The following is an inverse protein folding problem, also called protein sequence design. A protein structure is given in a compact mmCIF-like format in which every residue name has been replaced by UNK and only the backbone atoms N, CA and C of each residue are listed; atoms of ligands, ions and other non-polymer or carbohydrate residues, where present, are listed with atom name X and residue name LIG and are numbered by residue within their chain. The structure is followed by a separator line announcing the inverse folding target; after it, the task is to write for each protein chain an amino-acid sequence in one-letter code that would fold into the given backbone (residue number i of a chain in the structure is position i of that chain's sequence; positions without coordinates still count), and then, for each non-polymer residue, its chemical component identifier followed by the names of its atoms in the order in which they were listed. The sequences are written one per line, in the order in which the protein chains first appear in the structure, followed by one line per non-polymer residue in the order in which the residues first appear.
data_IF_168260314168
#
_entry.id   IF_168260314168
#
_cell.length_a   1.000
_cell.length_b   1.000
_cell.length_c   1.000
_cell.angle_alpha   90.00
_cell.angle_beta   90.00
_cell.angle_gamma   90.00
#
_symmetry.space_group_name_H-M   'P 1'
#
loop_
_entity.id
_entity.type
_entity.pdbx_description
1 polymer ?
#
# COMPACT_ATOMS: atom_id res chain seq x y z
N UNK A 1 -14.91 -50.11 -19.64
CA UNK A 1 -13.72 -48.75 -19.86
C UNK A 1 -13.98 -47.68 -20.78
N UNK A 2 -14.68 -46.70 -19.99
CA UNK A 2 -14.41 -45.12 -20.47
C UNK A 2 -13.70 -44.70 -19.23
N UNK A 3 -12.64 -43.75 -19.61
CA UNK A 3 -12.13 -43.09 -18.74
C UNK A 3 -12.95 -41.37 -18.99
N UNK A 4 -13.43 -41.44 -17.19
CA UNK A 4 -13.92 -39.93 -16.90
C UNK A 4 -12.25 -39.05 -16.80
N UNK A 5 -11.92 -38.71 -17.97
CA UNK A 5 -11.12 -37.42 -17.97
C UNK A 5 -12.01 -36.46 -17.42
N UNK A 6 -11.35 -36.23 -15.95
CA UNK A 6 -11.54 -35.36 -15.12
C UNK A 6 -10.68 -33.94 -15.36
N UNK A 7 -11.64 -32.99 -16.17
CA UNK A 7 -10.70 -32.13 -16.87
C UNK A 7 -10.30 -31.18 -15.62
N UNK A 8 -9.62 -31.27 -14.54
CA UNK A 8 -9.55 -30.43 -13.30
C UNK A 8 -8.37 -29.74 -13.84
N UNK A 9 -8.13 -28.92 -14.69
CA UNK A 9 -7.34 -28.00 -15.13
C UNK A 9 -6.86 -27.10 -13.71
N UNK A 10 -5.34 -27.48 -13.15
CA UNK A 10 -4.95 -26.90 -12.21
C UNK A 10 -5.21 -24.90 -12.42
N UNK A 11 -5.94 -24.49 -11.70
CA UNK A 11 -6.59 -22.93 -11.68
C UNK A 11 -5.94 -22.27 -10.43
N UNK A 12 -4.43 -22.30 -10.23
CA UNK A 12 -4.00 -21.04 -9.36
C UNK A 12 -3.86 -19.71 -10.48
N UNK A 13 -4.27 -18.94 -9.44
CA UNK A 13 -4.27 -17.31 -9.62
C UNK A 13 -3.36 -16.46 -8.00
N UNK A 14 -2.51 -15.44 -8.80
CA UNK A 14 -2.02 -15.70 -10.58
C UNK A 14 -1.20 -16.93 -10.75
N UNK A 15 -1.64 -17.13 -12.03
CA UNK A 15 -1.08 -18.30 -12.61
C UNK A 15 0.25 -18.37 -12.81
N UNK A 16 1.27 -19.40 -12.31
CA UNK A 16 2.90 -19.86 -12.28
C UNK A 16 3.38 -19.81 -13.20
N UNK A 17 4.59 -19.50 -13.15
CA UNK A 17 5.13 -19.43 -14.59
C UNK A 17 5.77 -20.61 -15.35
N UNK A 18 5.62 -21.86 -14.35
CA UNK A 18 5.60 -23.00 -14.73
C UNK A 18 4.54 -23.87 -13.41
N UNK A 19 3.57 -25.03 -14.67
CA UNK A 19 2.68 -25.62 -14.62
C UNK A 19 2.77 -27.49 -15.09
N UNK A 20 3.17 -28.11 -14.55
CA UNK A 20 3.47 -29.57 -15.18
C UNK A 20 2.08 -30.66 -14.50
N UNK A 21 1.00 -30.70 -14.58
CA UNK A 21 0.00 -31.78 -14.53
C UNK A 21 0.58 -33.13 -14.27
N UNK A 22 0.59 -33.75 -12.55
CA UNK A 22 0.79 -35.02 -12.91
C UNK A 22 0.04 -36.09 -12.53
N UNK A 23 -0.12 -37.36 -12.63
CA UNK A 23 -1.25 -38.53 -12.37
C UNK A 23 -0.96 -38.43 -11.17
N UNK A 24 -2.00 -38.19 -10.05
CA UNK A 24 -2.57 -38.53 -8.65
C UNK A 24 -3.20 -37.92 -8.18
N UNK A 25 -3.84 -38.05 -6.85
CA UNK A 25 -4.12 -36.86 -5.87
C UNK A 25 -3.66 -37.49 -4.46
N UNK A 26 -3.32 -36.15 -3.58
CA UNK A 26 -2.60 -35.85 -2.21
C UNK A 26 -3.92 -35.91 -1.53
N UNK A 27 -4.21 -36.99 -0.23
CA UNK A 27 -5.31 -36.67 0.83
C UNK A 27 -4.56 -35.88 1.76
N UNK A 28 -5.00 -34.87 2.12
CA UNK A 28 -4.35 -33.90 3.33
C UNK A 28 -5.56 -34.55 4.19
N UNK A 29 -4.84 -35.60 5.14
CA UNK A 29 -5.55 -35.98 6.60
C UNK A 29 -5.09 -35.27 7.68
N UNK A 30 -6.07 -35.16 9.07
CA UNK A 30 -4.92 -35.20 10.29
C UNK A 30 -4.20 -35.34 10.48
N UNK A 31 -4.04 -36.81 9.96
CA UNK A 31 -2.25 -37.50 10.97
C UNK A 31 -1.37 -37.10 9.41
N UNK A 32 -1.56 -36.22 8.39
CA UNK A 32 -0.79 -35.64 7.66
C UNK A 32 0.58 -34.93 8.32
N UNK A 33 1.58 -35.89 8.53
CA UNK A 33 2.98 -35.03 9.11
C UNK A 33 3.42 -33.52 8.36
N UNK A 34 3.80 -32.44 9.17
CA UNK A 34 4.33 -31.18 8.42
C UNK A 34 5.77 -31.33 9.37
N UNK A 35 6.92 -31.23 8.59
CA UNK A 35 7.81 -30.88 8.65
C UNK A 35 9.04 -29.42 8.37
N UNK A 36 8.90 -28.85 8.53
CA UNK A 36 9.69 -27.04 8.15
C UNK A 36 10.71 -26.89 8.80
N UNK A 37 11.33 -26.08 7.89
CA UNK A 37 12.79 -25.81 8.22
C UNK A 37 12.78 -24.75 9.47
N UNK A 38 13.50 -24.54 10.26
CA UNK A 38 13.50 -23.43 11.18
C UNK A 38 13.45 -22.85 10.54
N UNK A 39 13.18 -21.26 10.85
CA UNK A 39 12.71 -20.20 10.62
C UNK A 39 11.66 -19.86 9.34
N UNK A 40 10.94 -20.84 9.16
CA UNK A 40 9.30 -20.76 8.67
C UNK A 40 8.39 -21.08 9.39
N UNK A 41 8.50 -20.98 11.00
CA UNK A 41 7.62 -20.76 11.87
C UNK A 41 6.51 -20.22 11.81
N UNK A 42 6.64 -18.83 11.29
CA UNK A 42 5.22 -17.54 10.97
C UNK A 42 4.82 -18.25 9.81
N UNK A 43 5.07 -19.15 8.70
CA UNK A 43 4.51 -19.32 7.28
C UNK A 43 3.60 -20.44 7.98
N UNK A 44 3.98 -21.71 8.89
CA UNK A 44 3.12 -22.48 9.29
C UNK A 44 2.25 -21.84 10.00
N UNK A 45 2.23 -21.27 10.87
CA UNK A 45 1.47 -21.44 11.91
C UNK A 45 0.09 -20.25 10.99
N UNK A 46 0.41 -19.22 9.87
CA UNK A 46 -0.29 -18.89 8.93
C UNK A 46 -1.35 -19.55 8.45
N UNK A 47 -0.31 -20.57 7.52
CA UNK A 47 -0.63 -21.74 6.66
C UNK A 47 -1.69 -22.52 7.58
N UNK A 48 -1.32 -23.28 8.72
CA UNK A 48 -2.17 -24.03 9.97
C UNK A 48 -3.42 -23.08 10.18
N UNK A 49 -3.44 -22.01 10.41
CA UNK A 49 -4.73 -21.41 10.89
C UNK A 49 -5.39 -20.98 9.23
N UNK A 50 -4.91 -20.61 8.07
CA UNK A 50 -5.84 -20.69 6.77
C UNK A 50 -6.78 -21.68 6.52
N UNK A 51 -6.33 -22.94 7.01
CA UNK A 51 -6.16 -24.71 6.89
C UNK A 51 -7.84 -24.25 7.57
N UNK A 52 -7.68 -24.24 9.13
CA UNK A 52 -8.84 -24.10 9.51
C UNK A 52 -9.83 -23.10 9.99
N UNK A 53 -9.91 -21.91 9.16
CA UNK A 53 -10.39 -20.72 8.64
C UNK A 53 -11.04 -21.25 7.44
N UNK A 54 -10.16 -21.65 6.33
CA UNK A 54 -11.47 -22.10 4.89
C UNK A 54 -11.80 -23.71 4.63
N UNK A 55 -11.18 -24.59 6.01
CA UNK A 55 -11.49 -25.16 5.16
C UNK A 55 -12.32 -26.31 6.92
N UNK A 56 -12.55 -25.84 7.91
CA UNK A 56 -12.46 -26.37 9.38
C UNK A 56 -11.80 -27.53 9.47
N UNK A 57 -10.31 -27.71 9.66
CA UNK A 57 -8.75 -28.20 9.03
C UNK A 57 -7.92 -28.20 10.35
N UNK A 58 -7.31 -28.99 11.40
CA UNK A 58 -6.91 -29.52 12.10
C UNK A 58 -5.45 -30.38 12.28
N UNK A 59 -4.37 -30.19 12.19
CA UNK A 59 -3.55 -31.24 12.18
C UNK A 59 -3.96 -32.16 13.88
N UNK A 60 -3.43 -33.38 13.58
CA UNK A 60 -3.37 -33.93 14.84
C UNK A 60 -1.70 -33.71 15.30
N UNK A 61 -1.33 -34.67 16.88
CA UNK A 61 0.00 -34.39 16.95
C UNK A 61 0.72 -35.87 16.40
N UNK A 62 -0.04 -36.32 15.74
CA UNK A 62 0.42 -38.03 15.46
C UNK A 62 1.84 -37.95 14.64
N UNK A 63 2.81 -39.26 14.95
CA UNK A 63 4.02 -39.02 14.30
C UNK A 63 4.13 -39.91 13.46
N UNK A 64 3.07 -41.07 13.27
CA UNK A 64 3.20 -42.03 12.43
C UNK A 64 1.84 -41.67 11.00
N UNK A 65 2.67 -41.36 9.73
CA UNK A 65 1.85 -41.33 8.51
C UNK A 65 2.80 -41.87 7.82
N UNK A 66 2.07 -41.73 6.47
CA UNK A 66 2.51 -42.21 5.28
C UNK A 66 2.58 -40.51 4.32
N UNK A 67 1.61 -39.96 4.84
CA UNK A 67 1.87 -38.24 4.03
C UNK A 67 2.28 -37.33 4.46
N UNK A 68 3.17 -36.39 4.24
CA UNK A 68 4.40 -35.79 4.62
C UNK A 68 4.15 -34.43 3.62
N UNK A 69 4.31 -33.17 4.54
CA UNK A 69 4.38 -32.02 4.10
C UNK A 69 5.59 -31.27 4.26
N UNK A 70 6.59 -30.84 3.17
CA UNK A 70 7.88 -30.62 3.69
C UNK A 70 8.25 -29.05 3.42
N UNK A 71 8.70 -28.12 4.33
CA UNK A 71 8.72 -26.45 3.79
C UNK A 71 10.41 -26.63 3.85
N UNK A 72 11.03 -26.24 2.74
CA UNK A 72 12.43 -26.40 2.78
C UNK A 72 12.74 -25.06 2.54
N UNK A 73 13.38 -24.15 3.52
CA UNK A 73 14.12 -23.35 3.18
C UNK A 73 15.37 -23.41 2.75
N UNK A 74 15.83 -22.96 1.74
CA UNK A 74 16.89 -22.64 1.01
C UNK A 74 17.28 -21.19 0.71
N UNK A 75 17.73 -20.88 2.15
CA UNK A 75 17.88 -19.07 2.53
C UNK A 75 19.22 -18.44 1.78
N UNK A 76 19.25 -18.28 0.86
CA UNK A 76 20.03 -17.57 0.19
C UNK A 76 20.74 -15.99 0.17
N UNK A 77 20.15 -15.64 1.29
CA UNK A 77 20.05 -14.06 1.64
C UNK A 77 19.60 -13.20 0.86
N UNK A 78 19.23 -13.63 -0.38
CA UNK A 78 18.64 -12.38 -1.38
C UNK A 78 17.31 -12.64 -0.98
N UNK A 79 16.60 -11.19 -1.47
CA UNK A 79 15.11 -11.31 -1.25
C UNK A 79 14.28 -11.96 -2.55
N UNK A 80 14.46 -13.01 -2.54
CA UNK A 80 14.15 -14.26 -3.45
C UNK A 80 12.73 -14.83 -3.33
N UNK A 81 11.76 -13.77 -3.63
CA UNK A 81 10.24 -14.93 -3.49
C UNK A 81 9.56 -15.95 -4.44
N UNK A 82 10.71 -16.40 -5.36
CA UNK A 82 10.41 -18.10 -5.86
C UNK A 82 10.41 -19.02 -5.11
N UNK A 83 9.55 -20.44 -5.29
CA UNK A 83 9.26 -21.40 -5.36
C UNK A 83 9.11 -22.11 -5.90
N UNK A 84 9.62 -23.38 -5.37
CA UNK A 84 9.30 -24.44 -6.29
C UNK A 84 8.06 -25.53 -5.26
N UNK A 85 6.94 -26.24 -5.68
CA UNK A 85 5.84 -27.18 -5.30
C UNK A 85 5.84 -28.16 -5.77
N UNK A 86 6.04 -29.29 -5.48
CA UNK A 86 6.23 -30.62 -6.12
C UNK A 86 4.84 -31.50 -5.02
N UNK A 87 3.71 -31.72 -5.51
CA UNK A 87 2.98 -32.59 -4.98
C UNK A 87 2.56 -33.95 -5.81
N UNK A 88 3.48 -35.25 -4.62
CA UNK A 88 3.37 -36.69 -5.01
C UNK A 88 1.88 -37.18 -4.53
N UNK A 89 1.93 -38.63 -4.57
CA UNK A 89 0.43 -38.75 -3.95
C UNK A 89 0.57 -38.83 -2.52
N UNK A 90 2.04 -39.13 -1.61
CA UNK A 90 2.12 -39.22 -0.30
C UNK A 90 3.25 -37.94 -0.03
N UNK A 91 3.55 -37.00 -0.57
CA UNK A 91 4.32 -36.23 -0.29
C UNK A 91 4.21 -34.54 -0.51
N UNK A 92 3.83 -33.53 -0.20
CA UNK A 92 3.89 -32.28 -0.41
C UNK A 92 5.52 -31.96 -0.20
N UNK A 93 6.03 -31.21 -0.98
CA UNK A 93 7.42 -30.41 -0.76
C UNK A 93 7.60 -28.68 -1.32
N UNK A 94 7.75 -27.55 -0.57
CA UNK A 94 7.77 -26.66 -1.33
C UNK A 94 9.30 -26.35 -0.56
N UNK A 95 10.02 -25.64 -1.83
CA UNK A 95 11.28 -25.52 -1.64
C UNK A 95 11.37 -23.72 -2.16
N UNK A 96 11.67 -23.35 -0.86
CA UNK A 96 11.72 -21.29 -0.93
C UNK A 96 13.33 -20.96 -0.90
N UNK A 97 13.43 -20.31 -1.69
CA UNK A 97 14.74 -19.26 -1.42
C UNK A 97 14.72 -18.14 -0.15
N UNK A 98 13.61 -17.62 -0.01
CA UNK A 98 13.43 -17.17 1.37
C UNK A 98 12.38 -17.19 2.39
N UNK A 99 11.65 -16.81 3.38
CA UNK A 99 10.17 -17.16 4.00
C UNK A 99 9.24 -16.40 3.32
N UNK A 100 9.40 -15.45 2.46
CA UNK A 100 8.26 -15.23 1.46
C UNK A 100 8.17 -16.03 0.36
N UNK A 101 8.91 -16.92 -0.28
CA UNK A 101 8.97 -17.97 -1.20
C UNK A 101 8.52 -18.91 -0.56
N UNK A 102 8.47 -19.32 0.45
CA UNK A 102 7.70 -20.49 1.55
C UNK A 102 6.42 -20.01 1.58
N UNK A 103 6.22 -18.91 1.68
CA UNK A 103 4.42 -18.29 1.96
C UNK A 103 3.63 -18.22 0.74
N UNK A 104 4.66 -17.69 -0.50
CA UNK A 104 3.87 -17.89 -1.54
C UNK A 104 3.37 -19.37 -2.73
N UNK A 105 4.76 -20.27 -1.72
CA UNK A 105 3.98 -21.58 -1.76
C UNK A 105 3.55 -22.43 -1.45
N UNK A 106 2.67 -21.63 0.00
CA UNK A 106 1.35 -22.15 0.73
C UNK A 106 0.42 -21.65 0.28
N UNK A 107 0.31 -20.22 -0.54
CA UNK A 107 -0.87 -19.59 -1.02
C UNK A 107 -1.06 -20.48 -2.63
N UNK A 108 -0.46 -20.90 -3.21
CA UNK A 108 -0.36 -21.70 -3.87
C UNK A 108 -1.00 -23.34 -3.42
N UNK A 109 -0.36 -23.69 -2.51
CA UNK A 109 -0.98 -24.64 -2.27
C UNK A 109 -2.60 -24.82 -1.44
N UNK A 110 -2.90 -23.95 -0.69
CA UNK A 110 -3.84 -23.07 -0.59
C UNK A 110 -4.98 -23.39 -1.65
N UNK A 111 -4.87 -22.97 -2.92
CA UNK A 111 -5.76 -23.13 -4.08
C UNK A 111 -5.65 -24.36 -4.67
N UNK A 112 -5.12 -25.21 -4.80
CA UNK A 112 -4.89 -26.49 -5.21
C UNK A 112 -5.93 -27.26 -4.39
N UNK A 113 -6.11 -27.04 -3.04
CA UNK A 113 -7.38 -28.13 -2.30
C UNK A 113 -8.77 -27.89 -3.05
N UNK A 114 -8.74 -28.94 -4.13
CA UNK A 114 -10.07 -28.28 -4.59
C UNK A 114 -11.39 -28.83 -4.10
N UNK A 115 -11.81 -29.68 -3.25
CA UNK A 115 -12.71 -30.10 -2.21
C UNK A 115 -12.83 -30.15 -0.96
N UNK A 116 -13.18 -29.03 -0.15
CA UNK A 116 -13.95 -28.87 1.29
C UNK A 116 -14.00 -29.99 1.96
N UNK A 117 -14.82 -31.14 1.51
CA UNK A 117 -14.95 -32.29 2.09
C UNK A 117 -13.82 -33.54 2.02
N UNK A 118 -13.26 -33.60 0.99
CA UNK A 118 -11.97 -34.52 1.03
C UNK A 118 -10.89 -34.06 0.98
N UNK A 119 -10.19 -33.04 1.01
CA UNK A 119 -9.14 -32.00 1.12
C UNK A 119 -8.01 -32.63 0.45
N UNK A 120 -8.78 -32.83 -0.99
CA UNK A 120 -7.72 -33.84 -1.95
C UNK A 120 -6.90 -31.91 -2.98
N UNK A 121 -5.49 -32.91 -3.45
CA UNK A 121 -4.79 -31.86 -4.36
C UNK A 121 -4.50 -32.93 -4.85
N UNK A 122 -4.51 -32.28 -6.38
CA UNK A 122 -4.03 -32.76 -7.50
C UNK A 122 -2.34 -32.90 -7.44
N UNK A 123 -1.71 -34.09 -7.74
CA UNK A 123 -0.43 -34.35 -7.97
C UNK A 123 -0.37 -33.64 -9.05
N UNK A 124 1.06 -32.77 -8.83
CA UNK A 124 1.49 -31.45 -10.14
C UNK A 124 3.26 -30.96 -9.32
N UNK A 125 3.84 -30.74 -10.43
CA UNK A 125 5.19 -29.43 -10.69
C UNK A 125 5.03 -28.24 -10.97
N UNK A 126 5.14 -27.31 -9.90
CA UNK A 126 5.10 -25.74 -10.17
C UNK A 126 6.19 -25.29 -9.73
N UNK A 127 6.78 -24.77 -10.72
CA UNK A 127 7.99 -23.39 -10.58
C UNK A 127 7.77 -22.12 -11.03
N UNK A 128 7.84 -21.03 -9.63
CA UNK A 128 7.11 -20.31 -9.78
C UNK A 128 8.25 -18.45 -9.17
N UNK A 129 7.99 -17.59 -9.67
CA UNK A 129 8.77 -16.41 -9.06
C UNK A 129 8.25 -15.19 -9.96
N UNK A 130 7.64 -14.11 -8.96
CA UNK A 130 7.06 -12.95 -9.55
C UNK A 130 7.91 -12.16 -10.64
N UNK A 131 7.00 -12.00 -11.89
CA UNK A 131 7.57 -11.28 -13.01
C UNK A 131 7.83 -9.62 -12.47
N UNK A 132 7.28 -9.02 -11.29
CA UNK A 132 7.34 -7.83 -10.32
C UNK A 132 7.68 -7.72 -9.27
N UNK A 133 8.31 -7.01 -8.39
CA UNK A 133 9.33 -6.99 -7.33
C UNK A 133 8.14 -6.25 -6.52
N UNK A 134 7.40 -5.43 -7.45
CA UNK A 134 6.70 -4.42 -6.47
C UNK A 134 5.18 -4.71 -7.15
N UNK A 135 4.09 -5.37 -6.47
CA UNK A 135 2.56 -5.82 -6.36
C UNK A 135 1.89 -4.77 -5.75
N UNK A 136 1.40 -4.04 -6.19
CA UNK A 136 0.67 -3.28 -4.58
C UNK A 136 -0.43 -3.10 -5.07
N UNK A 137 -1.55 -2.53 -4.19
CA UNK A 137 -3.10 -2.14 -4.01
C UNK A 137 -2.56 -1.24 -3.10
N UNK A 138 -3.73 -0.43 -3.92
CA UNK A 138 -3.74 0.98 -2.95
C UNK A 138 -5.16 1.06 -2.49
N UNK A 139 -5.47 1.72 -0.98
CA UNK A 139 -6.30 2.47 -0.29
C UNK A 139 -6.80 3.53 -0.07
N UNK A 140 -7.77 4.46 -0.53
CA UNK A 140 -7.99 5.49 -0.07
C UNK A 140 -8.80 5.30 1.23
N UNK A 141 -8.10 5.82 2.41
CA UNK A 141 -9.08 5.98 3.79
C UNK A 141 -9.20 7.05 4.13
N UNK A 142 -8.59 8.39 3.15
CA UNK A 142 -9.18 9.82 3.52
C UNK A 142 -10.50 10.00 3.41
N UNK A 143 -11.01 9.98 1.88
CA UNK A 143 -12.30 9.88 1.71
C UNK A 143 -13.23 9.25 2.38
N UNK A 144 -13.10 8.06 2.55
CA UNK A 144 -14.32 7.20 3.42
C UNK A 144 -12.61 6.34 4.37
N UNK A 145 -13.20 6.54 6.00
CA UNK A 145 -12.64 5.40 6.39
C UNK A 145 -12.96 3.81 6.93
N UNK A 146 -11.63 3.83 6.87
CA UNK A 146 -12.15 1.67 6.59
C UNK A 146 -11.39 0.95 8.13
N UNK A 147 -12.21 0.24 8.57
CA UNK A 147 -12.05 0.03 10.18
C UNK A 147 -10.67 -1.24 10.16
N UNK A 148 -9.80 -1.33 11.12
CA UNK A 148 -8.89 -2.14 11.09
C UNK A 148 -9.27 -3.40 10.47
N UNK A 149 -10.68 -4.13 10.57
CA UNK A 149 -10.76 -5.38 10.35
C UNK A 149 -11.01 -5.47 9.08
N UNK A 150 -11.44 -4.61 8.10
CA UNK A 150 -11.60 -4.44 6.66
C UNK A 150 -10.33 -4.10 6.23
N UNK A 151 -9.14 -3.43 6.94
CA UNK A 151 -7.67 -3.57 6.27
C UNK A 151 -6.79 -4.73 6.88
N UNK A 152 -7.19 -5.81 7.09
CA UNK A 152 -6.53 -7.16 7.74
C UNK A 152 -7.60 -7.98 7.04
N UNK A 153 -9.13 -7.97 6.55
CA UNK A 153 -8.95 -8.68 5.87
C UNK A 153 -8.68 -8.29 4.25
N UNK A 154 -8.33 -7.04 3.82
CA UNK A 154 -7.75 -6.70 2.49
C UNK A 154 -6.16 -7.45 2.31
N UNK A 155 -5.84 -7.03 3.34
CA UNK A 155 -4.10 -8.00 3.36
C UNK A 155 -4.25 -9.57 3.20
N UNK A 156 -5.28 -10.03 4.43
CA UNK A 156 -5.98 -11.67 3.57
C UNK A 156 -5.65 -11.79 2.21
N UNK A 157 -6.92 -10.75 1.70
CA UNK A 157 -6.64 -11.19 0.30
C UNK A 157 -5.76 -11.10 -0.63
N UNK A 158 -4.79 -9.66 -0.47
CA UNK A 158 -3.56 -9.59 -1.07
C UNK A 158 -2.73 -10.68 -1.18
N UNK A 159 -2.38 -11.08 0.46
CA UNK A 159 -1.26 -12.11 0.14
C UNK A 159 -1.86 -13.32 0.03
N UNK A 160 -2.82 -14.06 -0.17
CA UNK A 160 -3.45 -15.01 -1.27
C UNK A 160 -3.30 -14.69 -2.42
N UNK A 161 -3.27 -13.55 -3.10
CA UNK A 161 -3.15 -13.13 -4.78
C UNK A 161 -1.23 -12.52 -5.03
N UNK A 162 -0.95 -12.93 -3.65
CA UNK A 162 0.70 -13.28 -3.98
C UNK A 162 1.50 -11.18 -4.24
N UNK A 163 0.40 -10.19 -3.77
CA UNK A 163 0.32 -8.55 -3.37
C UNK A 163 1.33 -8.86 -2.33
N UNK A 164 2.55 -7.80 -2.40
CA UNK A 164 3.57 -7.40 -1.34
C UNK A 164 3.74 -6.17 -1.28
N UNK A 165 3.55 -5.05 -1.20
CA UNK A 165 2.75 -3.79 -1.29
C UNK A 165 1.81 -3.43 -0.96
N UNK A 166 1.02 -2.28 0.25
CA UNK A 166 0.45 -1.63 0.21
C UNK A 166 0.13 -0.58 0.79
N UNK A 167 0.22 -0.13 -0.35
CA UNK A 167 -0.27 1.51 -0.45
C UNK A 167 -1.49 2.04 0.02
N UNK A 168 -0.69 2.46 1.57
CA UNK A 168 -1.89 3.48 2.06
C UNK A 168 -2.51 4.75 2.16
N UNK A 169 -3.28 5.78 1.42
CA UNK A 169 -3.85 6.58 1.32
C UNK A 169 -4.52 7.55 2.37
N UNK A 170 -3.85 7.75 3.33
CA UNK A 170 -4.05 8.65 4.79
C UNK A 170 -4.74 9.79 4.72
N UNK A 171 -4.70 10.75 4.16
CA UNK A 171 -4.34 11.98 4.19
C UNK A 171 -5.30 12.70 2.83
N UNK A 172 -6.29 13.31 2.66
CA UNK A 172 -6.56 13.88 1.62
C UNK A 172 -6.94 15.15 1.84
N UNK A 173 -8.16 15.77 1.27
CA UNK A 173 -8.92 17.26 1.66
C UNK A 173 -9.91 16.52 2.18
N UNK A 174 -11.16 15.78 2.23
CA UNK A 174 -11.82 14.93 2.77
C UNK A 174 -11.43 14.14 4.34
N UNK A 175 -10.58 14.28 5.00
CA UNK A 175 -9.96 13.62 5.56
C UNK A 175 -8.58 13.78 6.10
N UNK A 176 -7.93 13.69 7.48
CA UNK A 176 -6.89 13.40 7.52
C UNK A 176 -6.94 12.09 8.71
N UNK A 177 -6.05 10.87 8.34
CA UNK A 177 -6.65 9.61 8.75
C UNK A 177 -4.88 9.04 10.35
N UNK A 178 -4.28 9.76 10.25
CA UNK A 178 -3.19 9.18 11.25
C UNK A 178 -3.24 10.05 12.30
N UNK A 179 -2.64 8.76 13.71
CA UNK A 179 -2.28 10.10 14.31
C UNK A 179 -0.85 10.98 14.34
N UNK A 180 -0.71 12.08 14.56
CA UNK A 180 0.59 12.56 14.81
C UNK A 180 0.30 13.21 16.26
N UNK A 181 1.43 12.75 17.24
CA UNK A 181 1.24 13.45 18.90
C UNK A 181 1.70 14.98 18.43
N UNK A 182 2.71 15.33 17.76
CA UNK A 182 2.89 16.53 17.97
C UNK A 182 1.80 17.55 17.02
N UNK A 183 0.44 16.86 16.44
CA UNK A 183 -0.07 17.68 15.86
C UNK A 183 -1.48 17.52 15.97
N UNK A 184 -2.32 16.99 17.27
CA UNK A 184 -3.19 16.68 17.85
C UNK A 184 -4.70 17.01 17.28
N UNK A 185 -4.38 18.33 16.87
CA UNK A 185 -5.85 19.07 16.12
C UNK A 185 -6.23 18.51 14.70
N UNK A 186 -5.10 17.53 14.01
CA UNK A 186 -4.97 16.98 12.68
C UNK A 186 -6.17 15.98 12.85
N UNK A 187 -6.05 15.13 14.17
CA UNK A 187 -7.12 14.00 14.38
C UNK A 187 -8.49 14.73 14.83
N UNK A 188 -8.48 15.51 16.09
CA UNK A 188 -9.17 15.98 16.44
C UNK A 188 -10.43 17.06 15.75
N UNK A 189 -9.75 16.82 14.72
CA UNK A 189 -10.14 18.06 13.39
C UNK A 189 -10.56 17.80 11.82
N UNK A 190 -9.46 17.22 11.33
CA UNK A 190 -8.92 16.89 10.34
C UNK A 190 -9.89 15.28 10.22
N UNK A 191 -9.93 14.89 10.92
CA UNK A 191 -10.58 13.14 10.71
C UNK A 191 -11.91 13.32 10.96
N UNK A 192 -12.63 14.72 10.78
CA UNK A 192 -14.60 15.29 10.89
C UNK A 192 -14.80 15.67 10.11
N UNK A 193 -15.66 15.32 9.09
CA UNK A 193 -16.51 16.19 8.22
C UNK A 193 -18.24 16.15 8.22
N UNK A 194 -19.09 17.08 8.30
CA UNK A 194 -19.88 17.11 8.87
C UNK A 194 -21.08 16.75 7.73
N UNK A 195 -20.52 16.19 6.36
CA UNK A 195 -21.79 15.92 5.40
C UNK A 195 -20.56 15.37 4.48
N UNK A 196 -21.11 13.97 3.45
CA UNK A 196 -20.18 13.50 2.36
C UNK A 196 -21.02 13.89 1.61
N UNK A 197 -20.73 14.74 -0.32
CA UNK A 197 -21.20 14.92 -1.07
C UNK A 197 -21.96 13.32 -1.70
N UNK A 198 -22.99 12.98 -2.38
CA UNK A 198 -23.93 12.52 -2.50
C UNK A 198 -23.71 11.26 -3.67
N UNK A 199 -22.83 12.06 -4.67
CA UNK A 199 -22.14 11.19 -5.84
C UNK A 199 -21.24 12.72 -6.76
N UNK A 200 -20.72 11.96 -7.43
CA UNK A 200 -19.67 12.83 -8.33
C UNK A 200 -20.16 14.40 -8.87
N UNK A 201 -20.00 15.54 -8.20
CA UNK A 201 -20.41 16.60 -9.27
C UNK A 201 -22.13 17.02 -8.48
N UNK A 202 -22.81 15.87 -7.89
CA UNK A 202 -23.69 16.42 -7.27
C UNK A 202 -23.72 17.74 -6.09
N UNK A 203 -24.82 18.38 -6.46
CA UNK A 203 -25.24 19.31 -5.43
C UNK A 203 -25.88 19.32 -3.49
N UNK A 204 -26.13 18.00 -3.61
CA UNK A 204 -26.94 17.36 -2.44
C UNK A 204 -25.61 16.25 -1.51
N UNK A 205 -26.00 16.37 -0.39
CA UNK A 205 -25.23 16.03 0.51
C UNK A 205 -25.99 15.45 1.88
N UNK A 206 -25.15 14.44 2.34
CA UNK A 206 -26.25 13.12 2.96
C UNK A 206 -26.03 14.13 4.90
N UNK A 207 -25.54 14.91 5.00
CA UNK A 207 -25.42 15.67 6.29
C UNK A 207 -25.47 14.50 7.57
N UNK A 208 -24.23 13.44 7.15
CA UNK A 208 -23.96 12.64 8.06
C UNK A 208 -22.42 13.02 8.43
N UNK A 209 -22.03 13.38 9.63
CA UNK A 209 -20.89 12.75 10.27
C UNK A 209 -20.09 11.89 9.93
N UNK A 210 -19.19 12.38 8.83
CA UNK A 210 -17.87 11.24 9.01
C UNK A 210 -16.94 11.51 9.62
N UNK A 211 -16.51 10.31 10.36
CA UNK A 211 -14.72 10.40 11.11
C UNK A 211 -14.21 9.36 11.01
N UNK A 212 -12.70 9.31 11.97
CA UNK A 212 -12.37 7.66 12.17
C UNK A 212 -10.65 8.62 11.95
N UNK A 213 -10.17 7.82 12.59
CA UNK A 213 -8.73 8.01 12.18
C UNK A 213 -8.15 6.79 12.49
N UNK A 214 -6.10 6.48 12.78
CA UNK A 214 -5.71 5.35 13.71
C UNK A 214 -4.94 6.08 14.26
N UNK A 215 -4.74 5.15 15.44
CA UNK A 215 -3.92 5.49 16.54
C UNK A 215 -2.70 5.07 16.06
N UNK A 216 -1.67 5.81 16.60
CA UNK A 216 -0.38 4.96 16.40
C UNK A 216 0.33 3.58 17.03
N UNK A 217 -0.46 2.84 17.47
CA UNK A 217 -0.51 2.03 18.21
C UNK A 217 -1.33 0.75 17.09
N UNK A 218 -2.57 1.24 16.61
CA UNK A 218 -3.26 0.58 15.54
C UNK A 218 -2.74 0.32 14.35
N UNK A 219 -2.27 1.78 13.94
CA UNK A 219 -1.40 1.68 12.84
C UNK A 219 0.03 0.51 13.19
N UNK A 220 0.45 0.04 13.92
CA UNK A 220 1.86 -0.90 14.29
C UNK A 220 1.01 -1.91 14.21
N UNK A 221 0.00 -2.43 14.93
CA UNK A 221 -0.51 -3.77 15.06
C UNK A 221 -0.81 -4.08 13.47
N UNK A 222 -1.42 -2.93 12.76
CA UNK A 222 -1.75 -3.78 10.64
C UNK A 222 -0.29 -3.51 10.43
N UNK A 223 0.52 -2.65 11.08
CA UNK A 223 2.15 -2.95 10.33
C UNK A 223 2.77 -4.41 10.46
N UNK A 224 2.36 -4.72 11.95
CA UNK A 224 2.84 -6.32 12.22
C UNK A 224 2.19 -7.23 11.14
N UNK A 225 0.86 -7.09 11.61
CA UNK A 225 0.06 -8.30 10.23
C UNK A 225 0.52 -8.31 9.39
N UNK A 226 0.36 -7.06 8.48
CA UNK A 226 0.92 -7.24 7.03
C UNK A 226 2.50 -7.52 6.59
N UNK A 227 3.60 -7.31 7.96
CA UNK A 227 4.44 -7.84 7.54
C UNK A 227 4.44 -9.69 8.02
N UNK A 228 4.02 -10.16 8.88
CA UNK A 228 3.60 -11.90 9.24
C UNK A 228 3.16 -12.15 7.56
N UNK A 229 2.75 -11.07 6.14
CA UNK A 229 2.29 -11.80 5.72
C UNK A 229 2.95 -10.94 4.22
N UNK A 230 4.03 -10.95 4.58
CA UNK A 230 5.38 -10.06 3.44
C UNK A 230 4.74 -9.03 2.82
N UNK A 231 3.90 -8.18 3.45
CA UNK A 231 3.13 -6.84 3.11
C UNK A 231 4.32 -6.10 3.53
N UNK A 232 4.85 -5.09 2.64
CA UNK A 232 5.34 -3.98 3.10
C UNK A 232 4.09 -2.54 2.71
N UNK A 233 4.17 -1.96 3.78
CA UNK A 233 3.20 -0.78 3.74
C UNK A 233 3.87 0.22 3.49
N UNK A 234 3.43 1.14 2.54
CA UNK A 234 3.96 2.43 1.64
C UNK A 234 2.59 3.51 2.24
N UNK A 235 3.20 4.45 3.38
CA UNK A 235 2.53 5.31 3.77
C UNK A 235 2.27 6.77 2.83
N UNK A 236 1.38 7.43 2.27
CA UNK A 236 1.15 8.23 1.94
C UNK A 236 0.54 9.37 2.83
N UNK A 237 1.06 10.77 2.82
CA UNK A 237 1.12 12.00 3.06
C UNK A 237 0.80 13.23 2.23
N UNK A 238 -0.09 13.33 1.67
CA UNK A 238 -0.14 14.56 0.46
C UNK A 238 0.28 15.46 0.85
N UNK A 239 0.85 16.32 -0.39
CA UNK A 239 1.41 17.11 -0.08
C UNK A 239 2.06 18.04 -1.77
N UNK A 240 1.88 19.09 -2.05
CA UNK A 240 1.31 20.36 -1.76
C UNK A 240 -0.12 20.37 -1.93
N UNK A 241 -0.69 19.45 -2.64
CA UNK A 241 -2.42 19.73 -3.08
C UNK A 241 -3.08 18.52 -1.94
N UNK A 242 -4.16 18.71 -1.85
CA UNK A 242 -5.13 17.91 -1.28
C UNK A 242 -4.56 17.88 0.32
N UNK A 243 -4.54 19.44 0.20
CA UNK A 243 -4.09 19.75 2.46
C UNK A 243 -5.45 20.24 2.86
N UNK A 244 -6.42 20.45 2.24
CA UNK A 244 -7.62 20.96 3.18
C UNK A 244 -8.39 20.45 4.64
N UNK A 245 -7.79 19.06 5.10
CA UNK A 245 -7.87 18.24 6.23
C UNK A 245 -6.70 18.84 7.06
N UNK A 246 -5.38 19.14 6.92
CA UNK A 246 -4.52 19.62 7.89
C UNK A 246 -4.73 20.98 8.07
N UNK A 247 -5.13 22.12 6.64
CA UNK A 247 -5.09 23.16 6.76
C UNK A 247 -6.61 23.66 7.74
N UNK A 248 -7.18 22.84 7.62
CA UNK A 248 -8.54 22.64 8.51
C UNK A 248 -9.10 23.11 10.13
N UNK A 249 -8.01 22.02 10.24
CA UNK A 249 -6.83 21.78 11.51
C UNK A 249 -5.94 23.01 12.21
N UNK A 250 -5.28 23.20 11.15
CA UNK A 250 -4.24 24.34 10.95
C UNK A 250 -4.46 25.24 10.14
N UNK A 251 -5.45 26.96 10.15
CA UNK A 251 -5.27 27.55 9.25
C UNK A 251 -3.55 27.68 8.73
N UNK A 252 -2.61 28.27 9.36
CA UNK A 252 -1.19 28.46 9.11
C UNK A 252 -0.46 27.97 8.03
N UNK A 253 -1.06 27.01 7.95
CA UNK A 253 -0.35 25.79 6.65
C UNK A 253 -0.75 26.16 5.51
N UNK A 254 -1.24 26.99 5.33
CA UNK A 254 -2.07 27.21 4.20
C UNK A 254 -1.42 28.36 3.14
N UNK A 255 -2.11 28.95 2.38
CA UNK A 255 -1.91 30.48 1.86
C UNK A 255 -2.70 31.40 2.22
N UNK A 256 -4.03 31.29 2.89
CA UNK A 256 -5.23 32.27 3.79
C UNK A 256 -5.04 31.88 4.82
N UNK A 257 -4.03 32.08 5.96
CA UNK A 257 -4.06 31.57 7.45
C UNK A 257 -4.67 32.32 8.48
N UNK A 258 -5.07 33.60 8.04
CA UNK A 258 -6.60 33.98 8.55
C UNK A 258 -8.38 33.78 8.16
N UNK A 259 -7.89 32.52 7.40
CA UNK A 259 -9.64 32.11 6.96
C UNK A 259 -9.66 30.33 7.42
N UNK A 260 -10.46 30.28 8.43
CA UNK A 260 -11.00 28.97 8.93
C UNK A 260 -11.46 28.57 7.42
N UNK A 261 -11.14 27.19 7.52
CA UNK A 261 -12.18 26.33 6.49
C UNK A 261 -12.32 24.94 7.50
N UNK A 262 -13.67 24.54 6.81
CA UNK A 262 -14.06 23.42 7.13
C UNK A 262 -13.58 22.14 6.40
N UNK A 263 -13.10 21.07 6.95
CA UNK A 263 -12.82 19.51 6.23
C UNK A 263 -14.19 19.36 4.99
N UNK A 264 -13.66 19.55 3.89
CA UNK A 264 -14.45 19.48 2.45
C UNK A 264 -15.16 18.46 2.78
N UNK A 265 -17.07 18.06 2.42
CA UNK A 265 -17.33 17.33 2.02
C UNK A 265 -17.56 16.50 0.48
N UNK A 266 -17.39 17.23 -0.33
CA UNK A 266 -17.33 17.26 -1.89
C UNK A 266 -15.93 16.46 -1.88
N UNK A 267 -16.24 15.92 -3.07
CA UNK A 267 -15.33 15.55 -3.81
C UNK A 267 -13.89 16.20 -4.75
N UNK A 268 -13.53 15.58 -5.51
CA UNK A 268 -12.88 16.28 -6.62
C UNK A 268 -11.63 17.37 -6.11
N UNK A 269 -10.90 17.70 -6.47
CA UNK A 269 -9.72 19.01 -7.18
C UNK A 269 -10.41 20.29 -6.48
N UNK A 270 -9.96 20.28 -4.99
CA UNK A 270 -9.52 21.86 -4.05
C UNK A 270 -8.49 22.89 -4.31
N UNK A 271 -8.80 23.84 -3.43
CA UNK A 271 -7.80 25.43 -4.18
C UNK A 271 -7.45 25.22 -3.04
N UNK A 272 -7.19 24.72 -1.54
CA UNK A 272 -6.37 25.03 -0.61
C UNK A 272 -4.84 23.77 -0.98
N UNK A 273 -4.29 24.53 -0.51
CA UNK A 273 -2.86 23.96 -0.84
C UNK A 273 -1.90 24.58 0.64
N UNK A 274 -0.68 23.44 0.49
CA UNK A 274 0.30 23.92 1.47
C UNK A 274 1.32 24.99 0.92
N UNK A 275 0.90 26.12 2.17
CA UNK A 275 2.16 27.19 1.62
C UNK A 275 3.83 27.00 1.81
N UNK A 276 4.28 26.52 0.47
CA UNK A 276 5.21 25.87 0.44
C UNK A 276 6.61 27.04 0.92
N UNK A 277 6.10 27.70 0.62
CA UNK A 277 7.34 29.37 0.99
C UNK A 277 7.45 29.92 2.40
N UNK A 278 6.20 29.22 3.11
CA UNK A 278 6.30 29.71 4.65
C UNK A 278 7.43 28.42 5.10
N UNK A 279 8.32 29.27 6.05
CA UNK A 279 9.13 27.96 6.67
C UNK A 279 8.71 27.22 8.16
N UNK A 280 7.42 27.72 8.59
CA UNK A 280 6.83 26.61 9.62
C UNK A 280 6.21 25.84 8.96
N UNK A 281 5.22 25.91 7.46
CA UNK A 281 4.84 24.84 7.02
C UNK A 281 5.77 23.77 6.59
N UNK A 282 7.20 23.98 6.51
CA UNK A 282 8.19 23.02 5.99
C UNK A 282 8.27 22.77 7.23
N UNK A 283 8.70 23.16 8.46
CA UNK A 283 8.68 22.51 9.63
C UNK A 283 7.33 21.45 10.13
N UNK A 284 6.53 21.82 10.01
CA UNK A 284 4.99 21.32 10.36
C UNK A 284 5.59 19.73 9.34
N UNK A 285 5.50 19.76 8.22
CA UNK A 285 5.59 18.61 7.24
C UNK A 285 7.10 18.20 7.61
N UNK A 286 8.32 18.05 7.83
CA UNK A 286 9.01 17.82 7.98
C UNK A 286 9.05 16.72 9.64
N UNK A 287 8.17 17.72 10.73
CA UNK A 287 7.46 16.78 12.08
C UNK A 287 6.79 15.86 11.79
N UNK A 288 6.00 16.10 10.51
CA UNK A 288 4.66 14.46 10.36
C UNK A 288 5.88 13.96 9.67
N UNK A 289 6.66 14.09 9.02
CA UNK A 289 7.36 13.41 8.05
C UNK A 289 8.53 12.19 9.48
N UNK A 290 8.28 12.79 10.74
CA UNK A 290 9.40 12.11 11.33
C UNK A 290 8.41 10.79 12.04
N UNK A 291 7.71 11.95 12.40
CA UNK A 291 6.82 10.66 13.31
C UNK A 291 6.48 9.65 12.16
N UNK A 292 5.73 9.75 10.73
CA UNK A 292 5.61 8.98 10.34
C UNK A 292 7.10 7.63 9.77
N UNK A 293 7.77 8.58 9.62
CA UNK A 293 9.28 7.83 9.52
C UNK A 293 9.43 6.37 10.87
N UNK A 294 8.78 6.77 11.96
CA UNK A 294 9.07 6.25 12.99
C UNK A 294 7.66 4.75 12.92
N UNK A 295 6.90 5.39 12.87
CA UNK A 295 5.53 4.48 12.85
C UNK A 295 5.93 3.22 11.23
N UNK A 296 6.94 3.88 10.39
CA UNK A 296 6.42 2.45 9.05
C UNK A 296 7.96 2.62 8.78
N UNK A 297 8.86 1.97 10.14
CA UNK A 297 10.14 1.94 10.25
C UNK A 297 10.73 0.49 9.31
N UNK A 298 9.88 -0.26 8.58
CA UNK A 298 9.96 -1.24 8.01
C UNK A 298 10.17 -0.86 6.30
N UNK A 299 8.87 0.06 6.02
CA UNK A 299 9.14 0.55 4.48
C UNK A 299 10.46 1.49 4.35
N UNK A 300 11.16 1.76 3.38
CA UNK A 300 11.89 2.33 2.53
C UNK A 300 11.63 2.86 1.99
N UNK A 301 10.14 3.42 1.39
CA UNK A 301 9.57 4.14 0.45
C UNK A 301 8.44 4.86 1.32
N UNK A 302 8.64 6.46 1.35
CA UNK A 302 7.18 7.31 1.58
C UNK A 302 6.41 8.07 0.43
N UNK A 303 5.11 7.76 0.49
CA UNK A 303 4.59 8.45 -0.69
C UNK A 303 4.02 9.72 -0.56
N UNK A 304 4.49 10.67 -1.04
CA UNK A 304 4.19 12.67 -0.65
C UNK A 304 2.68 12.79 -1.61
N UNK A 305 2.49 11.90 -2.32
CA UNK A 305 1.46 12.64 -3.39
C UNK A 305 1.66 13.23 -4.59
N UNK A 306 1.18 14.57 -4.54
CA UNK A 306 2.13 15.82 -5.21
C UNK A 306 0.95 15.64 -6.49
N UNK A 307 -0.57 14.95 -7.02
CA UNK A 307 -1.00 15.25 -7.90
C UNK A 307 -2.21 16.16 -7.62
N UNK A 308 -2.58 16.56 -8.69
CA UNK A 308 -3.79 17.42 -9.11
C UNK A 308 -3.46 19.23 -8.38
N UNK A 309 -2.69 19.62 -8.15
CA UNK A 309 -2.17 20.69 -7.19
C UNK A 309 -2.76 21.77 -8.12
N UNK A 310 -3.52 22.52 -7.85
CA UNK A 310 -4.16 23.85 -7.96
C UNK A 310 -3.38 25.29 -7.69
N UNK A 311 -2.83 26.11 -8.57
CA UNK A 311 -1.68 26.57 -8.47
C UNK A 311 -2.73 28.34 -8.07
N UNK A 312 -3.45 28.60 -8.33
CA UNK A 312 -4.92 29.42 -8.07
C UNK A 312 -4.24 30.50 -6.48
N UNK A 313 -4.16 29.62 -5.27
CA UNK A 313 -3.65 29.87 -4.11
C UNK A 313 -2.24 30.41 -3.91
N UNK A 314 -1.31 29.90 -4.72
CA UNK A 314 0.22 30.16 -4.84
C UNK A 314 -0.09 30.97 -6.29
N UNK A 315 -0.71 31.77 -7.17
CA UNK A 315 -0.83 32.78 -7.71
C UNK A 315 -1.03 34.00 -7.36
N UNK A 316 -2.37 33.81 -6.36
CA UNK A 316 -2.62 35.16 -5.53
C UNK A 316 -1.85 35.69 -4.00
N UNK A 317 -0.93 34.88 -3.76
CA UNK A 317 -0.15 34.42 -2.86
C UNK A 317 1.26 35.41 -2.70
N UNK A 318 1.44 36.74 -1.83
CA UNK A 318 2.52 37.35 -2.32
C UNK A 318 3.71 36.89 -2.13
N UNK A 319 3.58 36.26 -0.67
CA UNK A 319 4.32 35.40 -0.11
C UNK A 319 5.28 34.13 -0.86
N UNK A 320 4.30 33.55 -1.82
CA UNK A 320 4.69 32.48 -2.82
C UNK A 320 5.13 33.48 -3.53
N UNK A 321 4.46 34.47 -4.34
CA UNK A 321 5.25 35.08 -5.66
C UNK A 321 6.51 35.87 -5.69
N UNK A 322 6.89 36.51 -4.29
CA UNK A 322 7.96 36.43 -3.95
C UNK A 322 8.79 35.54 -3.72
N UNK A 323 8.54 34.33 -3.29
CA UNK A 323 9.81 33.71 -2.98
C UNK A 323 9.95 33.03 -4.82
N UNK A 324 8.97 32.48 -5.06
CA UNK A 324 9.45 32.34 -6.89
C UNK A 324 10.49 33.33 -7.27
N UNK A 325 10.24 34.63 -7.51
CA UNK A 325 11.00 35.53 -7.75
C UNK A 325 12.65 35.55 -6.98
N UNK A 326 12.84 34.79 -5.62
CA UNK A 326 13.43 35.22 -5.18
C UNK A 326 14.75 34.16 -5.09
N UNK A 327 14.07 32.97 -5.51
CA UNK A 327 14.27 31.76 -5.90
C UNK A 327 15.21 31.87 -7.38
N UNK A 328 14.85 32.33 -8.58
CA UNK A 328 14.67 32.39 -9.97
C UNK A 328 13.77 31.39 -10.40
N UNK A 329 13.24 30.76 -9.85
CA UNK A 329 11.76 29.99 -10.26
C UNK A 329 11.12 30.40 -11.55
N UNK A 330 10.24 29.69 -12.03
CA UNK A 330 9.46 30.34 -13.41
C UNK A 330 8.10 29.99 -13.25
N UNK A 331 7.72 29.46 -12.80
CA UNK A 331 6.28 29.19 -12.59
C UNK A 331 6.16 28.13 -11.11
N UNK A 332 4.54 28.02 -10.76
CA UNK A 332 4.40 27.67 -10.36
C UNK A 332 4.67 26.10 -10.24
N UNK A 333 4.56 25.22 -11.75
CA UNK A 333 4.94 24.15 -11.32
C UNK A 333 6.50 23.94 -11.05
N UNK A 334 7.58 24.33 -11.45
CA UNK A 334 8.87 24.91 -10.79
C UNK A 334 8.71 24.83 -9.34
N UNK A 335 8.00 25.56 -8.87
CA UNK A 335 7.73 25.53 -7.48
C UNK A 335 7.67 24.20 -6.64
N UNK A 336 6.63 23.55 -7.40
CA UNK A 336 6.37 22.49 -7.03
C UNK A 336 7.69 21.26 -7.07
N UNK A 337 8.21 21.32 -7.74
CA UNK A 337 9.38 20.69 -8.29
C UNK A 337 10.50 20.84 -7.15
N UNK A 338 10.71 22.50 -7.16
CA UNK A 338 11.56 22.79 -5.75
C UNK A 338 11.08 22.29 -4.53
N UNK A 339 9.67 22.22 -3.86
CA UNK A 339 9.56 21.52 -3.05
C UNK A 339 9.52 20.17 -2.98
N UNK A 340 9.04 19.61 -4.09
CA UNK A 340 9.07 18.18 -4.26
C UNK A 340 10.80 17.75 -3.88
N UNK A 341 11.73 18.44 -3.94
CA UNK A 341 13.12 18.02 -4.41
C UNK A 341 13.64 17.98 -2.87
N UNK A 342 13.01 19.09 -2.12
CA UNK A 342 12.79 19.64 -0.85
C UNK A 342 12.95 18.37 0.21
N UNK A 343 11.57 17.64 0.01
CA UNK A 343 11.33 16.86 0.41
C UNK A 343 11.77 15.28 0.43
N UNK A 344 12.30 15.23 -1.05
CA UNK A 344 12.82 14.18 -1.49
C UNK A 344 14.43 14.32 -0.41
N UNK A 345 15.19 15.13 -0.33
CA UNK A 345 16.24 15.44 -0.10
C UNK A 345 16.29 15.06 1.92
N UNK A 346 14.95 15.36 2.73
CA UNK A 346 14.81 15.37 3.62
C UNK A 346 14.67 14.20 3.71
N UNK A 347 14.03 13.18 2.97
CA UNK A 347 13.56 11.70 3.15
C UNK A 347 15.32 11.33 2.68
N UNK A 348 15.46 11.28 1.78
CA UNK A 348 17.07 10.88 1.79
C UNK A 348 18.19 10.52 2.94
N UNK A 349 17.92 12.05 3.80
CA UNK A 349 18.73 11.99 4.99
C UNK A 349 18.27 11.21 6.04
N UNK A 350 17.22 10.75 5.69
CA UNK A 350 16.89 9.38 6.77
C UNK A 350 16.81 8.48 6.13
N UNK A 351 17.43 8.44 5.22
CA UNK A 351 17.73 7.10 5.02
C UNK A 351 15.99 6.09 4.17
N UNK A 352 15.13 7.05 3.41
CA UNK A 352 13.83 6.75 2.79
C UNK A 352 13.64 7.59 1.53
N UNK A 353 13.32 6.57 0.34
CA UNK A 353 13.09 6.98 -0.78
C UNK A 353 11.85 7.40 -1.15
N UNK A 354 11.56 8.69 -1.63
CA UNK A 354 10.60 9.27 -1.88
C UNK A 354 9.78 8.89 -2.80
N UNK A 355 8.14 9.19 -3.17
CA UNK A 355 7.69 8.43 -4.25
C UNK A 355 6.21 9.44 -4.16
N UNK A 356 6.33 9.56 -5.79
CA UNK A 356 4.76 10.65 -5.70
C UNK A 356 4.11 10.26 -7.22
N UNK A 357 3.21 11.01 -7.23
CA UNK A 357 2.08 11.09 -8.51
C UNK A 357 3.10 11.75 -9.42
N UNK A 358 2.54 11.34 -11.10
CA UNK A 358 3.55 11.58 -12.19
C UNK A 358 3.61 13.26 -12.26
N UNK A 359 2.87 13.75 -11.76
CA UNK A 359 2.68 15.30 -11.67
C UNK A 359 3.93 16.24 -11.23
N UNK A 360 4.64 15.43 -10.46
CA UNK A 360 6.12 15.94 -9.17
C UNK A 360 7.02 16.01 -10.32
N UNK A 361 6.75 15.18 -11.57
CA UNK A 361 7.96 15.56 -12.83
C UNK A 361 7.99 16.85 -13.23
N UNK A 362 6.64 17.29 -13.37
CA UNK A 362 6.19 19.01 -14.03
C UNK A 362 6.57 18.63 -15.34
N UNK A 363 6.49 19.68 -16.27
CA UNK A 363 7.14 20.04 -17.65
C UNK A 363 5.68 19.40 -18.47
N UNK A 364 4.69 18.81 -17.87
CA UNK A 364 3.84 18.07 -18.92
C UNK A 364 2.45 18.81 -18.24
N UNK A 365 1.63 19.18 -19.36
CA UNK A 365 -0.06 18.99 -19.13
C UNK A 365 -1.08 18.25 -18.78
N UNK A 366 -0.85 17.80 -17.81
CA UNK A 366 -1.80 16.33 -17.91
C UNK A 366 -3.29 17.23 -17.26
N UNK A 367 -3.39 18.22 -16.45
CA UNK A 367 -4.83 18.69 -16.71
C UNK A 367 -5.47 20.16 -17.07
N UNK A 368 -6.46 19.78 -17.38
CA UNK A 368 -7.62 20.84 -17.98
C UNK A 368 -7.46 21.93 -17.32
N UNK A 369 -7.15 22.62 -16.23
CA UNK A 369 -7.56 23.51 -15.30
C UNK A 369 -5.67 24.34 -15.50
N UNK A 370 -4.59 23.70 -15.77
CA UNK A 370 -3.59 24.28 -16.04
C UNK A 370 -2.78 25.21 -17.14
N UNK A 371 -2.23 25.72 -17.08
CA UNK A 371 -1.74 26.19 -18.44
C UNK A 371 -0.76 26.11 -18.82
N UNK A 372 -0.22 26.67 -20.22
CA UNK A 372 1.04 25.72 -20.63
C UNK A 372 1.92 27.27 -19.47
N UNK A 373 1.89 28.46 -19.50
CA UNK A 373 2.74 29.01 -18.83
C UNK A 373 2.94 28.47 -17.05
N UNK A 374 2.27 27.62 -16.75
CA UNK A 374 2.05 27.03 -15.18
C UNK A 374 2.96 25.98 -15.27
N UNK A 375 3.51 25.43 -16.39
CA UNK A 375 4.45 24.03 -16.41
C UNK A 375 5.83 24.50 -16.60
N UNK A 376 6.04 25.54 -16.77
CA UNK A 376 7.28 25.74 -17.24
C UNK A 376 8.16 25.37 -16.68
N UNK A 377 9.38 24.73 -16.70
CA UNK A 377 10.50 24.11 -15.51
C UNK A 377 11.52 24.53 -15.72
N UNK A 378 12.54 24.83 -14.73
CA UNK A 378 14.01 24.46 -14.78
C UNK A 378 14.59 23.41 -14.09
N UNK A 379 13.75 23.24 -13.09
CA UNK A 379 14.02 22.46 -12.04
C UNK A 379 13.83 20.98 -12.03
N UNK A 380 14.69 20.00 -12.21
CA UNK A 380 14.67 18.33 -12.31
C UNK A 380 14.52 17.80 -11.04
N UNK A 381 13.64 16.66 -11.40
CA UNK A 381 13.34 16.15 -10.25
C UNK A 381 14.49 15.14 -9.71
N UNK A 382 14.53 15.07 -8.34
CA UNK A 382 15.67 14.22 -7.76
C UNK A 382 16.08 12.77 -7.96
N UNK A 383 17.19 12.47 -8.55
CA UNK A 383 17.34 11.20 -8.94
C UNK A 383 16.45 9.90 -8.50
N UNK A 384 16.78 10.14 -7.07
CA UNK A 384 16.41 8.69 -6.19
C UNK A 384 14.83 8.75 -6.18
N UNK A 385 14.17 9.68 -6.68
CA UNK A 385 12.86 9.34 -6.35
C UNK A 385 11.78 8.64 -7.10
N UNK A 386 10.74 7.80 -6.96
CA UNK A 386 9.80 7.02 -7.65
C UNK A 386 8.90 7.56 -7.94
N UNK A 387 8.51 7.90 -9.23
CA UNK A 387 7.27 8.43 -9.54
C UNK A 387 6.66 6.96 -9.93
N UNK A 388 5.20 7.23 -9.29
CA UNK A 388 4.15 6.43 -9.85
C UNK A 388 3.11 6.93 -10.94
N UNK A 389 3.12 6.43 -11.73
CA UNK A 389 2.63 6.72 -13.18
C UNK A 389 0.78 6.87 -13.23
N UNK A 390 0.18 7.31 -14.10
CA UNK A 390 -1.27 7.22 -13.68
C UNK A 390 -2.27 7.96 -14.70
N UNK A 391 -1.25 9.27 -15.43
CA UNK A 391 -1.59 9.69 -16.32
C UNK A 391 -0.83 10.33 -17.60
N UNK A 392 -1.47 10.38 -18.77
CA UNK A 392 -0.18 10.96 -19.91
C UNK A 392 0.37 9.64 -20.63
N UNK A 393 1.85 10.31 -20.81
CA UNK A 393 2.76 9.29 -21.80
C UNK A 393 3.60 9.68 -21.02
N UNK A 394 4.74 8.07 -21.05
CA UNK A 394 6.26 7.97 -20.01
C UNK A 394 6.88 8.61 -21.27
#
# INVERSE_FOLDING_TARGET
MEGVFLNNRINVIPRPLIINDLSGIFVLSNSTIIIATVGCENELALFKNSLKGDFDFEFSDKTDSISVIKLILNDNRIKNESYHLNVDVNKIEIIGWSTAGIFYGLQTLRQLINNKDNLTIPCVHIEDQPRFQWRAFMLDVARHFQNISTIKQLLDEMSLLKMNRFHWHLTDDQGWRIEIKKYPKLTEIGSKRSCTQSRWKSMNYDYTIHEGYYTQEEIKEIIQYANERHIQIVPEIEMPGHASAAIASYPSLGCNPQQQINVPGAFGVHYEVFNVANPQTIEFLENVLDEVIDLFSTSDVIHIGGDEVKYDQWKSSVEITKFICEHNLQSPADLQIWFTNKISNLLNGKHRRMMGWNEITGGNKLHRYTSELDILTKEKLAQNTIVHFWKGNL
#
